data_IF_478970810126
#
_entry.id   IF_478970810126
#
_cell.length_a   1.000
_cell.length_b   1.000
_cell.length_c   1.000
_cell.angle_alpha   90.00
_cell.angle_beta   90.00
_cell.angle_gamma   90.00
#
_symmetry.space_group_name_H-M   'P 1'
#
loop_
_entity.id
_entity.type
_entity.pdbx_description
1 polymer ?
#
# COMPACT_ATOMS: atom_id res chain seq x y z
N UNK A 1 30.11 -30.70 -22.49
CA UNK A 1 30.14 -29.72 -21.16
C UNK A 1 28.93 -28.56 -21.33
N UNK A 2 27.82 -28.67 -20.70
CA UNK A 2 26.69 -27.65 -21.04
C UNK A 2 26.69 -26.33 -19.71
N UNK A 3 26.55 -25.23 -20.17
CA UNK A 3 27.13 -24.36 -18.87
C UNK A 3 25.45 -23.97 -18.35
N UNK A 4 24.94 -24.72 -17.24
CA UNK A 4 23.90 -24.25 -16.78
C UNK A 4 23.78 -22.82 -16.61
N UNK A 5 22.81 -21.96 -16.93
CA UNK A 5 22.04 -21.01 -16.25
C UNK A 5 22.10 -20.82 -14.82
N UNK A 6 22.88 -19.60 -14.58
CA UNK A 6 22.16 -19.26 -12.62
C UNK A 6 21.00 -18.49 -12.47
N UNK A 7 20.41 -18.40 -13.90
CA UNK A 7 19.37 -17.79 -13.37
C UNK A 7 18.02 -18.49 -13.32
N UNK A 8 17.60 -19.12 -12.01
CA UNK A 8 16.36 -19.66 -12.10
C UNK A 8 15.54 -18.98 -11.29
N UNK A 9 15.20 -18.03 -12.81
CA UNK A 9 13.95 -17.08 -11.98
C UNK A 9 12.74 -18.29 -11.56
N UNK A 10 12.92 -18.70 -10.54
CA UNK A 10 11.70 -18.98 -9.53
C UNK A 10 9.98 -18.38 -9.97
N UNK A 11 9.63 -18.24 -11.09
CA UNK A 11 8.32 -17.83 -10.97
C UNK A 11 7.06 -18.49 -10.11
N UNK A 12 7.81 -19.09 -8.62
CA UNK A 12 6.78 -18.68 -7.24
C UNK A 12 6.79 -17.64 -6.96
N UNK A 13 6.72 -16.51 -7.42
CA UNK A 13 6.61 -15.52 -6.08
C UNK A 13 5.14 -15.68 -5.50
N UNK A 14 3.91 -15.98 -5.90
CA UNK A 14 2.64 -16.11 -5.59
C UNK A 14 2.27 -17.09 -4.59
N UNK A 15 2.92 -18.43 -4.44
CA UNK A 15 2.64 -19.19 -3.67
C UNK A 15 3.12 -18.91 -1.86
N UNK A 16 4.07 -18.02 -1.67
CA UNK A 16 4.80 -17.69 -0.79
C UNK A 16 4.66 -15.79 -0.86
N UNK A 17 3.36 -15.31 -0.52
CA UNK A 17 2.77 -14.00 -0.27
C UNK A 17 2.85 -14.22 1.81
N UNK A 18 4.47 -13.84 2.04
CA UNK A 18 4.77 -13.84 3.69
C UNK A 18 3.36 -13.85 4.21
N UNK A 19 3.24 -14.45 5.31
CA UNK A 19 2.51 -14.41 6.23
C UNK A 19 2.09 -13.68 7.04
N UNK A 20 3.30 -12.81 7.23
CA UNK A 20 3.42 -11.59 7.74
C UNK A 20 2.74 -10.52 7.13
N UNK A 21 2.95 -10.05 5.19
CA UNK A 21 2.09 -9.28 4.26
C UNK A 21 0.41 -9.48 4.78
N UNK A 22 0.09 -10.97 4.92
CA UNK A 22 -1.15 -10.95 4.38
C UNK A 22 -2.05 -10.66 6.27
N UNK A 23 -1.16 -10.54 6.98
CA UNK A 23 -1.14 -10.28 8.24
C UNK A 23 -1.17 -9.18 9.04
N UNK A 24 -0.33 -8.05 7.95
CA UNK A 24 -0.33 -6.94 8.55
C UNK A 24 -1.86 -6.65 7.59
N UNK A 25 -1.72 -6.95 6.30
CA UNK A 25 -3.31 -6.28 5.64
C UNK A 25 -4.24 -6.52 6.72
N UNK A 26 -4.53 -7.65 6.59
CA UNK A 26 -5.68 -8.09 7.89
C UNK A 26 -5.92 -7.22 9.28
N UNK A 27 -4.84 -6.66 9.60
CA UNK A 27 -4.58 -6.01 10.86
C UNK A 27 -5.55 -4.75 10.46
N UNK A 28 -4.70 -4.17 9.14
CA UNK A 28 -5.18 -2.68 9.29
C UNK A 28 -6.43 -2.53 8.33
N UNK A 29 -7.18 -3.39 7.47
CA UNK A 29 -8.35 -4.05 7.50
C UNK A 29 -9.47 -3.75 9.14
N UNK A 30 -8.68 -4.38 9.39
CA UNK A 30 -9.83 -4.40 11.09
C UNK A 30 -9.90 -3.21 12.16
N UNK A 31 -8.75 -2.74 11.91
CA UNK A 31 -8.18 -1.79 12.72
C UNK A 31 -9.16 -0.24 12.38
N UNK A 32 -8.68 -0.26 10.68
CA UNK A 32 -9.36 0.77 9.81
C UNK A 32 -10.92 0.71 10.10
N UNK A 33 -11.23 -0.32 9.86
CA UNK A 33 -12.68 -0.65 9.84
C UNK A 33 -13.80 -0.32 11.16
N UNK A 34 -12.80 -0.60 12.39
CA UNK A 34 -13.43 -0.39 13.62
C UNK A 34 -13.13 0.96 14.07
N UNK A 35 -12.44 2.13 13.38
CA UNK A 35 -12.03 3.53 13.61
C UNK A 35 -13.15 4.65 12.68
N UNK A 36 -14.01 3.93 11.72
CA UNK A 36 -14.27 4.40 10.52
C UNK A 36 -15.37 4.72 11.53
N UNK A 37 -16.13 6.52 11.20
CA UNK A 37 -17.05 7.31 11.69
C UNK A 37 -17.21 8.15 10.85
N UNK A 38 -18.05 8.02 10.07
CA UNK A 38 -18.38 9.71 9.09
C UNK A 38 -18.33 10.85 10.49
N UNK A 39 -17.68 12.00 10.49
CA UNK A 39 -18.03 13.22 10.95
C UNK A 39 -18.95 13.89 10.18
N UNK A 40 -20.16 14.12 11.35
CA UNK A 40 -20.77 14.78 10.74
C UNK A 40 -21.51 16.25 10.89
N UNK A 41 -19.98 17.23 10.51
CA UNK A 41 -19.14 18.34 10.84
C UNK A 41 -19.71 19.19 9.94
N UNK A 42 -18.58 19.26 9.10
CA UNK A 42 -19.02 20.26 7.92
C UNK A 42 -18.69 19.92 6.67
N UNK A 43 -19.11 20.12 5.52
CA UNK A 43 -18.97 19.34 4.36
C UNK A 43 -17.64 19.28 3.94
N UNK A 44 -16.69 20.33 4.15
CA UNK A 44 -15.24 20.10 3.61
C UNK A 44 -14.40 18.95 4.75
N UNK A 45 -14.89 19.11 5.91
CA UNK A 45 -14.18 18.36 6.77
C UNK A 45 -14.30 16.65 6.48
N UNK A 46 -15.71 16.56 6.61
CA UNK A 46 -16.00 15.36 6.56
C UNK A 46 -15.53 14.65 5.14
N UNK A 47 -15.71 15.54 3.59
CA UNK A 47 -14.39 14.79 2.81
C UNK A 47 -13.30 15.24 3.01
N UNK A 48 -12.47 15.62 3.67
CA UNK A 48 -10.91 15.53 3.99
C UNK A 48 -11.11 13.90 4.56
N UNK A 49 -11.83 13.95 5.84
CA UNK A 49 -11.74 12.59 6.26
C UNK A 49 -12.10 11.31 5.78
N UNK A 50 -12.86 11.64 4.96
CA UNK A 50 -12.89 10.05 3.90
C UNK A 50 -12.10 10.14 2.90
N UNK A 51 -11.88 11.24 2.56
CA UNK A 51 -9.78 11.16 1.49
C UNK A 51 -9.13 10.46 2.45
N UNK A 52 -8.83 10.78 3.82
CA UNK A 52 -8.04 10.62 4.48
C UNK A 52 -8.07 9.04 5.09
N UNK A 53 -9.25 8.91 5.17
CA UNK A 53 -9.52 7.08 5.37
C UNK A 53 -9.16 6.83 4.50
N UNK A 54 -9.76 6.98 3.37
CA UNK A 54 -9.22 6.15 2.15
C UNK A 54 -7.48 6.22 1.67
N UNK A 55 -6.67 7.59 1.99
CA UNK A 55 -5.76 6.61 1.79
C UNK A 55 -4.52 6.81 2.65
N UNK A 56 -4.82 6.92 3.93
CA UNK A 56 -4.14 7.07 5.08
C UNK A 56 -3.21 5.19 5.40
N UNK A 57 -4.66 4.19 5.09
CA UNK A 57 -4.18 3.00 4.85
C UNK A 57 -3.31 2.37 4.20
N UNK A 58 -3.45 3.12 2.57
CA UNK A 58 -2.48 2.82 2.06
C UNK A 58 -0.92 3.18 1.56
N UNK A 59 -0.94 4.38 2.51
CA UNK A 59 0.03 5.26 3.04
C UNK A 59 0.63 4.44 4.26
N UNK A 60 -0.17 4.16 5.35
CA UNK A 60 0.97 3.33 6.25
C UNK A 60 0.86 1.95 5.58
N UNK A 61 0.46 1.21 4.47
CA UNK A 61 0.68 0.02 3.96
C UNK A 61 2.36 0.08 3.49
N UNK A 62 2.10 1.41 2.82
CA UNK A 62 3.21 1.29 1.92
C UNK A 62 4.27 2.08 2.75
N UNK A 63 4.34 2.20 4.24
CA UNK A 63 5.89 2.69 4.47
C UNK A 63 5.76 0.94 5.53
N UNK A 64 4.94 0.61 5.85
CA UNK A 64 5.17 -0.73 6.64
C UNK A 64 6.01 -1.84 5.93
N UNK A 65 5.52 -1.74 4.89
CA UNK A 65 6.30 -2.80 3.72
C UNK A 65 7.43 -2.38 3.75
N UNK A 66 7.77 -0.83 2.90
CA UNK A 66 9.07 -0.29 2.82
C UNK A 66 9.96 -0.70 3.90
N UNK A 67 9.62 -0.66 5.64
CA UNK A 67 10.63 -0.64 6.49
C UNK A 67 10.51 -2.63 7.08
N UNK A 68 9.79 -3.07 6.66
CA UNK A 68 9.69 -4.53 6.67
C UNK A 68 10.64 -5.31 5.52
N UNK A 69 10.57 -4.88 4.53
CA UNK A 69 11.54 -5.29 3.52
C UNK A 69 12.91 -4.88 3.50
N UNK A 70 14.02 -5.75 4.66
CA UNK A 70 15.17 -5.27 4.58
C UNK A 70 15.97 -5.51 3.35
N UNK A 71 15.65 -6.30 2.01
CA UNK A 71 16.20 -5.42 0.90
C UNK A 71 16.06 -4.28 0.15
N UNK A 72 15.13 -4.12 0.23
CA UNK A 72 14.34 -2.51 -0.20
C UNK A 72 15.86 -1.67 1.09
N UNK A 73 15.36 -1.84 2.56
CA UNK A 73 16.65 -0.89 3.30
C UNK A 73 17.91 -1.00 2.83
N UNK A 74 18.05 -2.30 2.72
CA UNK A 74 19.93 -2.89 1.99
C UNK A 74 20.23 -2.09 0.74
N UNK A 75 19.53 -2.03 -0.52
CA UNK A 75 19.20 -1.14 -1.24
C UNK A 75 19.42 0.13 -0.84
N UNK A 76 18.93 0.94 -0.27
CA UNK A 76 18.59 2.42 0.14
C UNK A 76 20.21 2.56 1.12
N UNK A 77 20.84 1.42 2.47
CA UNK A 77 22.29 1.84 2.10
C UNK A 77 23.39 2.12 1.01
N UNK A 78 22.78 0.59 0.25
CA UNK A 78 24.33 0.56 -0.45
C UNK A 78 23.85 2.03 -1.52
N UNK A 79 23.19 2.41 -1.59
CA UNK A 79 22.71 4.08 -2.33
C UNK A 79 23.52 5.27 -1.86
N UNK A 80 22.91 5.21 -0.33
CA UNK A 80 23.63 6.18 0.10
C UNK A 80 25.34 6.20 0.35
N UNK A 81 26.10 4.45 -0.02
CA UNK A 81 27.59 4.49 0.76
C UNK A 81 27.93 5.67 -1.14
N UNK A 82 28.34 7.02 -0.87
CA UNK A 82 28.71 7.54 -1.98
C UNK A 82 30.25 6.72 -2.71
N UNK A 83 30.46 5.55 -2.10
CA UNK A 83 31.40 4.70 -2.86
C UNK A 83 30.63 4.13 -4.36
N UNK A 84 29.70 3.70 -4.20
CA UNK A 84 28.79 3.47 -5.32
C UNK A 84 28.83 4.08 -6.22
N UNK A 85 28.04 5.41 -6.18
CA UNK A 85 27.40 6.57 -6.71
C UNK A 85 28.67 6.95 -7.45
N UNK A 86 30.05 6.66 -7.20
CA UNK A 86 30.72 7.50 -7.66
C UNK A 86 31.62 6.45 -9.37
N UNK A 87 31.00 4.85 -9.26
CA UNK A 87 31.60 4.06 -10.22
C UNK A 87 33.27 4.03 -9.86
N UNK A 88 33.99 4.24 -9.03
CA UNK A 88 35.28 3.73 -8.82
C UNK A 88 35.69 2.74 -8.11
N UNK A 89 35.69 1.54 -9.39
CA UNK A 89 35.97 0.34 -9.37
C UNK A 89 36.75 -0.08 -7.96
N UNK A 90 37.89 0.01 -7.38
CA UNK A 90 38.50 0.22 -6.22
C UNK A 90 37.39 0.01 -4.92
N UNK A 91 36.60 0.63 -4.55
CA UNK A 91 35.20 -0.07 -3.60
C UNK A 91 34.89 -1.08 -3.27
N UNK A 92 34.92 -2.27 -4.60
CA UNK A 92 34.61 -3.44 -4.61
C UNK A 92 35.75 -4.34 -3.69
N UNK A 93 36.88 -3.84 -3.12
CA UNK A 93 37.75 -4.70 -2.47
C UNK A 93 37.90 -4.30 -1.41
N UNK A 94 37.21 -2.85 -0.50
CA UNK A 94 37.15 -2.91 0.55
C UNK A 94 36.03 -3.59 1.40
N UNK A 95 35.08 -4.46 1.12
CA UNK A 95 34.60 -4.87 1.91
C UNK A 95 33.43 -3.70 2.55
N UNK A 96 33.44 -3.07 1.95
CA UNK A 96 31.95 -2.26 2.99
C UNK A 96 30.47 -2.42 2.41
N UNK A 97 30.31 -4.13 2.26
CA UNK A 97 29.15 -4.67 1.98
C UNK A 97 29.26 -6.29 2.67
N UNK A 98 30.56 -6.58 3.39
CA UNK A 98 30.86 -7.71 3.80
C UNK A 98 29.92 -8.70 4.59
N UNK A 99 29.54 -8.11 5.24
CA UNK A 99 28.86 -8.92 6.32
C UNK A 99 27.41 -9.26 6.17
N UNK A 100 26.89 -9.80 4.62
CA UNK A 100 25.92 -10.70 4.14
C UNK A 100 25.85 -10.45 2.64
N UNK A 101 26.08 -10.00 2.12
CA UNK A 101 25.59 -9.96 0.45
C UNK A 101 26.57 -11.04 -0.46
N UNK A 102 25.99 -12.11 -0.51
CA UNK A 102 26.46 -13.35 -1.19
C UNK A 102 26.31 -12.43 -2.65
N UNK A 103 26.07 -11.60 -3.34
CA UNK A 103 26.30 -11.35 -4.85
C UNK A 103 27.47 -11.31 -5.85
N UNK A 104 28.15 -11.99 -5.89
CA UNK A 104 29.34 -11.16 -7.05
C UNK A 104 28.29 -11.59 -8.02
N UNK A 105 28.63 -9.56 -8.41
CA UNK A 105 28.46 -9.49 -9.90
C UNK A 105 29.60 -9.78 -11.18
N UNK A 106 28.78 -10.79 -11.47
CA UNK A 106 29.94 -11.18 -13.05
C UNK A 106 30.10 -10.26 -13.77
N UNK A 107 29.87 -9.64 -14.13
CA UNK A 107 30.00 -8.69 -15.32
C UNK A 107 28.97 -6.87 -14.65
N UNK A 108 30.05 -5.76 -15.13
CA UNK A 108 29.26 -4.24 -14.44
C UNK A 108 27.76 -4.37 -15.46
N UNK A 109 26.69 -4.32 -15.33
CA UNK A 109 24.95 -4.19 -15.97
C UNK A 109 23.93 -4.93 -14.91
N UNK A 110 24.20 -6.06 -14.60
CA UNK A 110 23.27 -7.24 -13.99
C UNK A 110 22.80 -6.54 -12.80
N UNK A 111 23.53 -5.30 -11.78
CA UNK A 111 23.20 -4.34 -11.24
C UNK A 111 21.70 -4.02 -10.70
N UNK A 112 21.94 -3.28 -12.36
CA UNK A 112 20.39 -2.63 -12.90
C UNK A 112 19.12 -3.24 -12.83
N UNK A 113 19.22 -4.47 -13.51
CA UNK A 113 18.07 -5.52 -13.81
C UNK A 113 17.76 -5.97 -12.22
N UNK A 114 18.92 -6.22 -11.28
CA UNK A 114 18.42 -6.32 -9.92
C UNK A 114 17.67 -5.78 -9.28
N UNK A 115 17.86 -4.58 -8.82
CA UNK A 115 17.56 -3.29 -8.42
C UNK A 115 16.42 -2.87 -9.12
N UNK A 116 16.11 -3.14 -10.48
CA UNK A 116 14.58 -2.84 -11.20
C UNK A 116 13.58 -3.84 -10.69
N UNK A 117 14.46 -5.32 -10.69
CA UNK A 117 13.49 -6.59 -10.32
C UNK A 117 13.12 -6.24 -8.91
N UNK A 118 13.70 -5.81 -8.05
CA UNK A 118 13.32 -5.80 -6.55
C UNK A 118 12.67 -4.46 -6.46
N UNK A 119 12.46 -3.25 -6.91
CA UNK A 119 11.86 -2.45 -7.05
C UNK A 119 10.47 -2.54 -7.49
N UNK A 120 10.24 -3.40 -8.89
CA UNK A 120 8.86 -3.80 -9.68
C UNK A 120 8.38 -4.72 -8.31
N UNK A 121 9.35 -5.82 -8.01
CA UNK A 121 8.43 -6.63 -7.30
C UNK A 121 7.67 -5.99 -5.62
N UNK A 122 8.45 -4.92 -5.45
CA UNK A 122 7.96 -4.20 -4.03
C UNK A 122 6.29 -3.29 -4.89
N UNK A 123 6.87 -2.81 -5.57
CA UNK A 123 5.68 -1.62 -6.16
C UNK A 123 4.60 -2.49 -6.63
N UNK A 124 4.69 -3.77 -6.91
CA UNK A 124 3.44 -4.79 -7.33
C UNK A 124 2.80 -5.13 -6.04
N UNK A 125 3.60 -5.73 -5.33
CA UNK A 125 2.95 -5.95 -3.71
C UNK A 125 2.49 -4.96 -2.98
N UNK A 126 2.65 -3.81 -3.50
CA UNK A 126 1.96 -2.25 -2.63
C UNK A 126 0.85 -2.30 -2.91
N UNK A 127 0.63 -2.16 -4.80
CA UNK A 127 -0.23 -2.28 -5.59
C UNK A 127 -1.42 -3.17 -5.32
N UNK A 128 -1.01 -4.17 -5.04
CA UNK A 128 -2.11 -5.36 -4.83
C UNK A 128 -2.90 -5.57 -2.82
N UNK A 129 -1.81 -4.59 -2.25
CA UNK A 129 -2.27 -4.17 -0.63
C UNK A 129 -3.32 -3.23 -0.78
N UNK A 130 -2.59 -1.87 -1.09
CA UNK A 130 -4.16 -0.99 -1.33
C UNK A 130 -5.13 -1.51 -2.66
N UNK A 131 -4.99 -2.01 -3.54
CA UNK A 131 -5.94 -2.42 -4.49
C UNK A 131 -7.08 -2.98 -3.44
N UNK A 132 -6.51 -4.53 -2.63
CA UNK A 132 -7.32 -5.15 -1.94
C UNK A 132 -8.40 -4.29 -0.74
N UNK A 133 -7.50 -3.07 -0.35
CA UNK A 133 -7.88 -2.09 0.56
C UNK A 133 -9.22 -1.76 0.08
N UNK A 134 -8.74 -1.18 -1.11
CA UNK A 134 -10.14 -0.33 -1.95
C UNK A 134 -10.60 -0.85 -2.22
N UNK A 135 -11.01 -2.41 -2.26
CA UNK A 135 -12.26 -3.21 -2.95
C UNK A 135 -13.11 -3.31 -1.28
N UNK A 136 -12.15 -3.75 -0.36
CA UNK A 136 -12.70 -3.62 0.83
C UNK A 136 -13.94 -2.44 1.25
N UNK A 137 -13.18 -1.35 1.62
CA UNK A 137 -13.64 -0.01 1.91
C UNK A 137 -14.42 0.47 0.53
N UNK A 138 -15.08 0.07 -0.30
CA UNK A 138 -15.98 0.10 -1.40
C UNK A 138 -16.96 -0.93 -1.13
N UNK A 139 -16.60 -2.39 -1.10
CA UNK A 139 -17.81 -2.69 -0.71
C UNK A 139 -17.84 -2.72 0.59
N UNK A 140 -17.48 -2.35 1.77
CA UNK A 140 -18.47 -1.97 2.78
C UNK A 140 -19.44 -0.84 2.85
N UNK A 141 -18.80 0.40 1.61
CA UNK A 141 -20.40 0.97 1.19
C UNK A 141 -20.26 2.21 2.34
N UNK A 142 -19.85 2.35 3.47
CA UNK A 142 -19.86 3.30 4.34
C UNK A 142 -19.20 4.48 4.28
N UNK A 143 -17.48 4.45 3.59
CA UNK A 143 -17.21 5.52 2.95
C UNK A 143 -18.14 6.37 1.66
N UNK A 144 -18.40 4.97 0.80
CA UNK A 144 -19.11 5.94 -0.20
C UNK A 144 -20.40 6.74 -0.27
N UNK A 145 -21.38 5.95 0.76
CA UNK A 145 -22.83 6.52 1.54
C UNK A 145 -22.08 7.82 2.26
N UNK A 146 -21.61 8.11 3.27
CA UNK A 146 -20.74 9.53 3.84
C UNK A 146 -20.23 10.12 2.95
N UNK A 147 -19.31 10.06 1.65
CA UNK A 147 -19.02 10.68 0.68
C UNK A 147 -20.04 11.40 -0.36
N UNK A 148 -20.96 10.83 -0.52
CA UNK A 148 -22.13 10.81 -1.51
C UNK A 148 -23.01 11.57 -0.44
N UNK A 149 -23.05 12.00 1.06
CA UNK A 149 -24.19 12.74 1.67
C UNK A 149 -23.41 13.76 1.88
N UNK A 150 -22.44 13.95 1.65
CA UNK A 150 -22.20 15.49 1.30
C UNK A 150 -22.12 16.20 1.38
N UNK A 151 -23.48 17.39 1.91
CA UNK A 151 -24.03 18.13 1.10
C UNK A 151 -22.97 19.21 0.07
N UNK A 152 -23.32 19.82 -0.61
CA UNK A 152 -22.44 21.31 -1.57
C UNK A 152 -22.61 22.47 -0.73
N UNK A 153 -23.69 22.77 0.24
CA UNK A 153 -23.80 23.79 1.04
C UNK A 153 -24.75 23.79 2.53
N UNK A 154 -24.56 22.35 3.00
CA UNK A 154 -25.22 22.25 4.18
C UNK A 154 -24.71 21.76 5.81
N UNK A 155 -25.05 22.20 6.55
CA UNK A 155 -24.85 22.03 8.34
C UNK A 155 -24.32 20.69 8.12
N UNK A 156 -23.18 20.12 8.44
CA UNK A 156 -22.97 18.51 9.03
C UNK A 156 -23.95 17.62 9.54
N UNK A 157 -24.89 18.50 10.00
CA UNK A 157 -26.38 17.67 10.65
C UNK A 157 -26.96 16.83 9.64
N UNK A 158 -27.13 17.69 8.60
CA UNK A 158 -28.40 17.24 7.60
C UNK A 158 -27.83 16.20 6.25
N UNK A 159 -26.94 15.23 7.07
CA UNK A 159 -25.80 14.45 5.84
C UNK A 159 -27.02 13.35 6.34
N UNK A 160 -27.44 12.31 5.46
CA UNK A 160 -28.40 11.30 5.57
C UNK A 160 -27.51 10.41 6.61
N UNK A 161 -26.25 9.74 6.18
CA UNK A 161 -25.74 9.11 7.18
C UNK A 161 -25.15 9.42 8.70
N UNK A 162 -25.69 10.61 9.13
CA UNK A 162 -25.56 11.08 10.34
C UNK A 162 -26.68 11.25 11.06
N UNK A 163 -28.14 10.82 10.45
CA UNK A 163 -29.49 11.04 11.37
C UNK A 163 -29.61 9.36 11.95
N UNK A 164 -30.18 9.57 13.50
CA UNK A 164 -30.65 8.42 13.89
C UNK A 164 -32.03 7.56 13.28
N UNK A 165 -32.48 8.39 12.77
CA UNK A 165 -34.19 7.97 12.86
C UNK A 165 -34.00 8.88 11.07
N UNK A 166 -33.46 7.95 9.87
CA UNK A 166 -34.22 8.64 8.45
C UNK A 166 -35.15 8.32 7.92
N UNK A 167 -36.17 9.16 7.75
CA UNK A 167 -37.47 8.89 6.79
C UNK A 167 -37.41 7.99 5.86
N UNK A 168 -38.59 7.30 5.77
CA UNK A 168 -38.71 6.28 5.02
C UNK A 168 -38.08 6.53 3.63
N UNK A 169 -38.42 7.71 2.37
CA UNK A 169 -37.68 8.48 1.52
C UNK A 169 -36.35 7.97 1.62
N UNK A 170 -35.74 8.90 2.58
CA UNK A 170 -34.11 8.74 2.90
C UNK A 170 -33.61 7.72 2.81
N UNK A 171 -34.15 6.71 3.92
CA UNK A 171 -33.81 5.24 4.00
C UNK A 171 -33.62 4.53 2.34
N UNK A 172 -34.48 4.90 1.56
CA UNK A 172 -34.57 4.35 0.61
C UNK A 172 -33.73 4.72 -0.69
N UNK A 173 -33.26 5.72 -0.13
CA UNK A 173 -31.93 6.46 -1.30
C UNK A 173 -30.42 6.12 -0.37
N UNK A 174 -30.72 6.02 0.94
CA UNK A 174 -29.61 5.35 2.11
C UNK A 174 -28.86 3.61 1.29
N UNK A 175 -30.34 2.80 0.95
CA UNK A 175 -30.58 1.49 0.54
C UNK A 175 -29.85 1.33 -1.15
N UNK A 176 -30.22 3.01 -1.68
CA UNK A 176 -29.88 3.04 -3.24
C UNK A 176 -28.33 3.00 -3.51
N UNK A 177 -27.59 4.13 -2.34
CA UNK A 177 -26.37 4.63 -2.22
C UNK A 177 -25.30 2.99 -2.00
N UNK A 178 -25.91 2.39 -0.80
CA UNK A 178 -25.40 0.79 -0.57
C UNK A 178 -25.21 -0.10 -1.94
N UNK A 179 -26.30 0.31 -2.33
CA UNK A 179 -25.99 -0.82 -3.92
C UNK A 179 -25.61 -0.50 -5.31
N UNK A 180 -25.46 0.73 -4.73
CA UNK A 180 -24.11 1.51 -5.93
C UNK A 180 -22.56 1.35 -5.51
N UNK A 181 -22.68 1.15 -4.23
CA UNK A 181 -20.65 1.09 -3.69
C UNK A 181 -20.79 -0.60 -4.38
N UNK A 182 -21.63 -1.35 -4.02
CA UNK A 182 -21.46 -2.45 -4.23
C UNK A 182 -21.16 -3.21 -5.86
#
# INVERSE_FOLDING_TARGET
MARESPFQTSLDPVRKLPVRTGVTVLVTVVLFKCVFSCPCVSAEETALHCWLYLLLPVSVMVLLLSLVDSRLLRLCQCHVCRCCARAEGACCAAGCCADGCGYTPSQCGDEACYCCSVIRSYVIRVLCASALWLVVALMDGDWYVCMRTVPASGTGQDQLACKDLPSPEEAEVLRRFSSESR
#
